data_IF_216096622674
#
_entry.id   IF_216096622674
#
_cell.length_a   1.000
_cell.length_b   1.000
_cell.length_c   1.000
_cell.angle_alpha   90.00
_cell.angle_beta   90.00
_cell.angle_gamma   90.00
#
_symmetry.space_group_name_H-M   'P 1'
#
loop_
_entity.id
_entity.type
_entity.pdbx_description
1 polymer ?
#
# COMPACT_ATOMS: atom_id res chain seq x y z
N UNK A 1 48.77 -26.53 4.58
CA UNK A 1 47.92 -25.66 3.66
C UNK A 1 47.19 -25.68 2.31
N UNK A 2 46.42 -25.62 2.44
CA UNK A 2 45.54 -25.19 1.62
C UNK A 2 44.35 -24.77 1.54
N UNK A 3 43.69 -23.49 1.66
CA UNK A 3 42.36 -22.85 1.86
C UNK A 3 41.76 -23.37 0.81
N UNK A 4 40.32 -23.95 1.58
CA UNK A 4 38.91 -24.25 0.47
C UNK A 4 38.26 -23.43 0.97
N UNK A 5 38.39 -22.11 -0.16
CA UNK A 5 37.05 -21.16 -0.05
C UNK A 5 35.60 -21.67 -0.47
N UNK A 6 34.82 -21.54 0.60
CA UNK A 6 33.21 -21.86 0.40
C UNK A 6 32.92 -21.13 -0.85
N UNK A 7 32.34 -21.78 -2.09
CA UNK A 7 31.74 -20.45 -3.09
C UNK A 7 30.12 -20.99 -2.43
N UNK A 8 29.63 -19.74 -1.86
CA UNK A 8 28.13 -19.47 -2.12
C UNK A 8 27.14 -19.80 -3.54
N UNK A 9 26.61 -20.57 -3.59
CA UNK A 9 25.84 -20.93 -4.55
C UNK A 9 25.05 -19.88 -4.54
N UNK A 10 25.19 -18.70 -5.04
CA UNK A 10 23.81 -17.80 -5.07
C UNK A 10 22.92 -18.46 -6.60
N UNK A 11 21.55 -18.64 -6.35
CA UNK A 11 20.59 -19.19 -7.33
C UNK A 11 20.43 -18.12 -8.46
N UNK A 12 20.47 -18.29 -9.45
CA UNK A 12 20.43 -17.75 -10.81
C UNK A 12 18.97 -17.34 -10.86
N UNK A 13 18.56 -15.78 -10.14
CA UNK A 13 17.35 -15.64 -10.63
C UNK A 13 17.04 -15.40 -12.32
N UNK A 14 16.05 -16.10 -13.03
CA UNK A 14 16.24 -16.12 -14.14
C UNK A 14 15.78 -14.79 -14.74
N UNK A 15 16.77 -13.91 -14.69
CA UNK A 15 16.33 -12.56 -15.49
C UNK A 15 15.40 -12.78 -16.86
N UNK A 16 13.82 -12.61 -17.00
CA UNK A 16 13.04 -12.63 -17.62
C UNK A 16 13.04 -10.76 -18.12
N UNK A 17 14.08 -10.97 -19.06
CA UNK A 17 14.05 -9.59 -19.78
C UNK A 17 12.77 -9.17 -20.69
N UNK A 18 12.14 -8.93 -20.19
CA UNK A 18 10.74 -7.81 -21.29
C UNK A 18 11.44 -7.86 -22.15
N UNK A 19 10.82 -7.76 -23.44
CA UNK A 19 10.91 -7.54 -24.74
C UNK A 19 10.11 -5.94 -24.87
N UNK A 20 10.69 -5.10 -24.90
CA UNK A 20 10.31 -3.40 -24.86
C UNK A 20 10.60 -2.87 -26.35
N UNK A 21 9.09 -2.61 -26.84
CA UNK A 21 9.30 -1.91 -28.21
C UNK A 21 10.05 -0.95 -28.09
N UNK A 22 10.39 0.09 -29.36
CA UNK A 22 11.16 1.20 -29.86
C UNK A 22 10.05 2.33 -29.35
N UNK A 23 10.87 2.63 -28.41
CA UNK A 23 9.90 3.97 -27.86
C UNK A 23 9.15 3.91 -26.06
N UNK A 24 9.47 2.50 -25.78
CA UNK A 24 8.91 1.91 -24.25
C UNK A 24 9.81 1.79 -23.74
N UNK A 25 9.97 2.05 -22.30
CA UNK A 25 10.94 1.57 -21.22
C UNK A 25 10.21 0.35 -20.27
N UNK A 26 10.92 -0.41 -20.46
CA UNK A 26 10.76 -1.34 -19.19
C UNK A 26 11.56 -1.55 -17.77
N UNK A 27 10.74 -1.12 -16.89
CA UNK A 27 11.88 -1.11 -15.69
C UNK A 27 11.57 -2.51 -14.70
N UNK A 28 12.75 -3.17 -14.43
CA UNK A 28 12.58 -3.86 -13.87
C UNK A 28 13.08 -3.77 -11.87
N UNK A 29 12.28 -4.08 -11.40
CA UNK A 29 12.54 -3.74 -9.74
C UNK A 29 12.78 -5.21 -9.17
N UNK A 30 13.98 -4.98 -8.48
CA UNK A 30 13.68 -6.46 -7.00
C UNK A 30 13.16 -5.88 -6.11
N UNK A 31 12.16 -6.61 -5.16
CA UNK A 31 11.74 -5.70 -3.77
C UNK A 31 11.51 -7.21 -2.79
N UNK A 32 10.98 -6.62 -1.58
CA UNK A 32 10.10 -7.28 -0.68
C UNK A 32 8.93 -6.96 -0.64
N UNK A 33 8.29 -8.26 -0.86
CA UNK A 33 6.69 -8.46 -0.50
C UNK A 33 5.99 -9.44 -1.37
N UNK A 34 4.95 -9.20 -1.26
CA UNK A 34 3.75 -10.01 -1.53
C UNK A 34 3.58 -9.98 -3.06
N UNK A 35 3.96 -8.40 -3.50
CA UNK A 35 3.93 -8.33 -5.12
C UNK A 35 1.87 -7.93 -5.25
N UNK A 36 0.94 -7.55 -4.32
CA UNK A 36 -0.15 -7.51 -4.72
C UNK A 36 -0.59 -5.95 -3.77
N UNK A 37 -1.14 -5.17 -4.64
CA UNK A 37 -1.87 -4.26 -4.62
C UNK A 37 -1.06 -3.19 -4.24
N UNK A 38 -1.11 -2.10 -3.45
CA UNK A 38 -0.61 -0.57 -3.28
C UNK A 38 1.09 -0.69 -2.88
N UNK A 39 2.01 -0.35 -3.44
CA UNK A 39 3.06 -0.50 -3.19
C UNK A 39 3.61 0.65 -2.98
N UNK A 40 3.65 0.71 -1.37
CA UNK A 40 4.06 2.52 -0.70
C UNK A 40 5.78 3.27 -1.21
N UNK A 41 6.29 2.05 -1.33
CA UNK A 41 7.87 3.51 -1.87
C UNK A 41 7.50 3.64 -3.29
N UNK A 42 6.64 3.02 -4.30
CA UNK A 42 6.15 3.14 -5.49
C UNK A 42 5.06 4.65 -5.30
N UNK A 43 4.09 4.16 -4.26
CA UNK A 43 3.16 5.93 -3.99
C UNK A 43 3.61 6.75 -3.52
N UNK A 44 4.60 6.72 -3.10
CA UNK A 44 6.01 8.11 -3.10
C UNK A 44 6.78 8.01 -4.05
N UNK A 45 7.33 7.75 -4.73
CA UNK A 45 7.61 7.92 -5.71
C UNK A 45 6.99 8.64 -6.94
N UNK A 46 5.62 8.22 -7.09
CA UNK A 46 4.51 8.92 -7.88
C UNK A 46 4.33 9.75 -7.62
N UNK A 47 4.28 10.34 -6.32
CA UNK A 47 3.64 11.48 -5.90
C UNK A 47 4.94 12.82 -5.72
N UNK A 48 6.49 12.04 -5.44
CA UNK A 48 7.37 12.82 -5.68
C UNK A 48 8.10 13.38 -6.92
N UNK A 49 7.79 12.51 -7.84
CA UNK A 49 8.45 12.96 -9.25
C UNK A 49 7.45 12.92 -10.09
N UNK A 50 6.14 12.23 -9.85
CA UNK A 50 5.15 11.96 -11.35
C UNK A 50 3.94 13.50 -10.88
N UNK A 51 4.31 14.02 -9.93
CA UNK A 51 3.14 14.90 -9.29
C UNK A 51 1.63 14.41 -9.21
N UNK A 52 1.25 12.82 -8.87
CA UNK A 52 0.41 12.39 -8.72
C UNK A 52 -0.30 12.67 -7.25
N UNK A 53 -1.47 13.16 -7.64
CA UNK A 53 -2.28 13.10 -5.76
C UNK A 53 -2.59 11.59 -5.60
N UNK A 54 -3.14 11.58 -4.19
CA UNK A 54 -3.49 10.43 -4.03
C UNK A 54 -4.75 9.54 -4.47
N UNK A 55 -5.52 10.24 -5.17
CA UNK A 55 -6.69 9.97 -5.88
C UNK A 55 -5.91 8.83 -7.37
N UNK A 56 -5.05 10.01 -7.87
CA UNK A 56 -4.36 9.06 -9.17
C UNK A 56 -3.79 7.95 -8.72
N UNK A 57 -3.00 7.88 -6.74
CA UNK A 57 -2.29 7.00 -6.89
C UNK A 57 -3.16 5.93 -7.09
N UNK A 58 -4.26 6.29 -6.07
CA UNK A 58 -5.41 5.27 -5.37
C UNK A 58 -5.26 4.37 -6.77
N UNK A 59 -6.23 4.98 -7.73
CA UNK A 59 -6.89 4.57 -9.30
C UNK A 59 -6.00 3.92 -10.33
N UNK A 60 -4.14 4.40 -9.67
CA UNK A 60 -3.24 3.44 -10.54
C UNK A 60 -3.02 2.23 -9.59
N UNK A 61 -3.17 1.89 -8.76
CA UNK A 61 -3.20 0.61 -7.86
C UNK A 61 -4.63 -0.10 -8.04
N UNK A 62 -5.33 0.52 -7.57
CA UNK A 62 -6.51 -0.15 -7.54
C UNK A 62 -8.06 0.21 -8.69
N UNK A 63 -7.34 0.14 -9.79
CA UNK A 63 -8.27 -0.01 -11.16
C UNK A 63 -9.80 -0.05 -10.78
N UNK A 64 -10.94 0.37 -11.37
CA UNK A 64 -11.97 -0.07 -11.13
C UNK A 64 -12.81 0.06 -10.18
N UNK A 65 -11.95 0.81 -9.29
CA UNK A 65 -12.92 1.41 -7.59
C UNK A 65 -13.00 2.67 -7.68
N UNK A 66 -14.30 3.05 -7.19
CA UNK A 66 -14.57 4.06 -6.36
C UNK A 66 -14.40 4.90 -5.20
N UNK A 67 -13.65 6.47 -5.49
CA UNK A 67 -14.03 7.17 -3.49
C UNK A 67 -14.67 7.17 -3.73
N UNK A 68 -15.20 6.93 -2.29
CA UNK A 68 -16.56 7.07 -1.88
C UNK A 68 -16.05 7.97 -0.24
N UNK A 69 -17.28 8.98 0.07
CA UNK A 69 -16.97 9.60 1.30
C UNK A 69 -18.09 9.10 1.93
N UNK A 70 -17.47 8.69 3.32
CA UNK A 70 -18.51 8.49 4.61
C UNK A 70 -18.08 9.62 5.49
N UNK A 71 -19.24 8.83 6.68
CA UNK A 71 -18.93 9.53 8.07
C UNK A 71 -17.77 9.53 8.64
N UNK A 72 -16.92 10.19 9.25
CA UNK A 72 -15.89 10.13 9.90
C UNK A 72 -15.93 9.84 11.74
N UNK A 73 -16.72 9.66 11.59
CA UNK A 73 -17.61 9.31 12.90
C UNK A 73 -17.14 7.72 13.66
N UNK A 74 -17.02 6.61 12.47
CA UNK A 74 -17.22 5.23 12.76
C UNK A 74 -15.60 5.11 13.39
N UNK A 75 -15.77 4.42 14.62
CA UNK A 75 -14.92 3.83 15.23
C UNK A 75 -14.74 2.08 14.64
N UNK A 76 -12.80 1.76 14.69
CA UNK A 76 -12.40 1.19 13.89
C UNK A 76 -11.19 0.08 14.97
N UNK A 77 -10.99 -1.10 14.49
CA UNK A 77 -10.34 -1.91 15.59
C UNK A 77 -9.03 -2.35 15.32
N UNK A 78 -7.92 -1.93 15.09
CA UNK A 78 -6.92 -2.96 14.82
C UNK A 78 -5.95 -3.25 15.97
N UNK A 79 -6.12 -4.85 15.99
CA UNK A 79 -5.09 -5.67 17.35
C UNK A 79 -5.85 -5.75 18.49
N UNK A 80 -7.42 -5.15 18.83
CA UNK A 80 -7.78 -5.09 20.30
C UNK A 80 -7.80 -3.69 20.30
N UNK A 81 -7.44 -2.64 19.44
CA UNK A 81 -7.51 -1.37 20.03
C UNK A 81 -8.62 -0.85 19.24
N UNK A 82 -9.38 -0.45 19.93
CA UNK A 82 -10.73 0.60 19.41
C UNK A 82 -10.34 2.12 19.59
N UNK A 83 -10.60 2.87 18.07
CA UNK A 83 -10.37 4.52 18.47
C UNK A 83 -10.84 4.58 17.19
N UNK A 84 -10.92 6.17 16.67
CA UNK A 84 -11.73 6.95 15.69
C UNK A 84 -10.62 6.91 14.71
N UNK A 85 -11.20 6.83 13.77
CA UNK A 85 -10.30 6.89 12.53
C UNK A 85 -8.30 7.65 12.29
N UNK A 86 -9.10 8.71 12.87
CA UNK A 86 -7.73 9.36 12.99
C UNK A 86 -6.55 8.90 13.65
N UNK A 87 -6.97 8.38 15.15
CA UNK A 87 -6.32 8.21 16.10
C UNK A 87 -5.46 6.14 15.63
N UNK A 88 -6.20 5.30 14.97
CA UNK A 88 -5.62 4.21 14.78
C UNK A 88 -4.96 4.35 13.21
N UNK A 89 -5.85 4.63 12.03
CA UNK A 89 -5.05 5.04 11.37
C UNK A 89 -3.89 5.90 11.01
N UNK A 90 -3.74 7.26 11.69
CA UNK A 90 -2.21 7.56 11.68
C UNK A 90 -1.19 6.44 12.33
N UNK A 91 -1.64 5.77 13.10
CA UNK A 91 -0.75 4.72 13.92
C UNK A 91 -0.45 3.53 12.75
N UNK A 92 -1.34 3.11 11.94
CA UNK A 92 -1.11 2.37 10.78
C UNK A 92 -0.31 3.05 10.15
N UNK A 93 -0.41 4.35 9.43
CA UNK A 93 0.57 4.81 8.21
C UNK A 93 1.74 5.16 8.71
N UNK A 94 2.03 5.58 10.63
CA UNK A 94 3.07 5.78 10.69
C UNK A 94 4.12 4.59 11.15
N UNK A 95 3.65 3.26 11.08
CA UNK A 95 4.36 2.15 11.10
C UNK A 95 4.81 1.77 9.23
N UNK A 96 3.69 1.96 8.43
CA UNK A 96 3.79 1.28 7.44
C UNK A 96 5.06 2.44 6.69
N UNK A 97 4.66 3.75 6.93
CA UNK A 97 5.53 4.58 5.87
C UNK A 97 6.20 5.26 6.56
N UNK A 98 7.34 6.16 6.45
CA UNK A 98 8.15 6.62 6.93
C UNK A 98 7.48 7.89 6.86
N UNK A 99 8.11 8.72 8.06
CA UNK A 99 7.06 10.54 8.00
C UNK A 99 8.12 11.19 7.26
N UNK A 100 8.36 10.74 6.42
CA UNK A 100 9.44 11.92 5.34
C UNK A 100 8.93 11.67 3.85
N UNK A 101 8.23 10.68 3.95
CA UNK A 101 7.15 10.68 2.56
C UNK A 101 6.46 11.58 2.28
N UNK A 102 6.15 11.81 0.96
CA UNK A 102 5.05 12.71 0.34
C UNK A 102 4.13 12.90 1.25
N UNK A 103 3.09 13.84 1.23
CA UNK A 103 1.77 13.59 2.06
C UNK A 103 0.77 13.09 0.79
N UNK A 104 1.22 13.20 -0.36
CA UNK A 104 -0.14 12.25 -0.69
C UNK A 104 0.05 11.19 -0.92
N UNK A 105 0.80 10.59 -0.44
CA UNK A 105 1.28 8.79 -0.43
C UNK A 105 0.63 8.18 0.74
N UNK A 106 0.90 9.10 2.09
CA UNK A 106 0.26 9.03 3.05
C UNK A 106 -0.97 8.68 3.24
N UNK A 107 -1.50 9.66 2.29
CA UNK A 107 -2.95 10.17 2.03
C UNK A 107 -3.64 9.10 1.32
N UNK A 108 -2.71 8.46 0.07
CA UNK A 108 -3.67 7.16 -0.44
C UNK A 108 -3.10 5.55 0.54
N UNK A 109 -2.15 5.87 1.27
CA UNK A 109 -1.64 4.82 2.41
C UNK A 109 -3.42 4.68 3.29
N UNK A 110 -4.04 6.10 3.69
CA UNK A 110 -4.75 5.69 4.66
C UNK A 110 -5.86 5.32 4.26
N UNK A 111 -6.05 5.96 3.05
CA UNK A 111 -7.60 5.36 2.28
C UNK A 111 -7.56 3.48 2.21
N UNK A 112 -6.69 3.38 1.62
CA UNK A 112 -5.80 1.81 1.37
C UNK A 112 -6.16 1.03 2.76
N UNK A 113 -5.69 1.68 4.06
CA UNK A 113 -5.45 0.57 5.08
C UNK A 113 -7.06 0.52 6.03
N UNK A 114 -7.65 1.94 5.61
CA UNK A 114 -9.19 2.09 6.11
C UNK A 114 -10.47 1.11 5.51
N UNK A 115 -9.91 1.22 4.09
CA UNK A 115 -10.89 0.07 3.29
C UNK A 115 -10.81 -1.09 3.33
N UNK A 116 -9.36 -1.75 3.53
CA UNK A 116 -9.14 -2.80 4.17
C UNK A 116 -10.03 -3.36 5.43
N UNK A 117 -9.96 -2.28 6.19
CA UNK A 117 -10.20 -2.94 8.02
C UNK A 117 -11.94 -2.95 7.60
N UNK A 118 -12.35 -2.05 6.63
CA UNK A 118 -13.73 -1.60 6.57
C UNK A 118 -14.27 -3.13 5.96
N UNK A 119 -13.61 -3.82 5.04
CA UNK A 119 -13.90 -4.82 4.06
C UNK A 119 -13.54 -6.33 4.81
N UNK A 120 -12.91 -5.78 5.65
CA UNK A 120 -12.59 -6.79 6.80
C UNK A 120 -13.90 -6.89 8.20
N UNK A 121 -15.31 -6.11 7.89
CA UNK A 121 -15.76 -5.91 8.74
C UNK A 121 -15.50 -4.96 9.95
N UNK A 122 -14.65 -3.72 10.02
CA UNK A 122 -14.39 -2.43 10.88
C UNK A 122 -12.74 -3.40 11.74
N UNK A 123 -12.94 -4.41 11.66
CA UNK A 123 -11.58 -5.14 12.35
C UNK A 123 -10.50 -5.79 12.09
N UNK A 124 -9.41 -5.62 12.59
CA UNK A 124 -8.20 -6.31 11.94
C UNK A 124 -7.43 -6.77 12.87
N UNK A 125 -6.67 -7.82 12.74
CA UNK A 125 -5.42 -8.39 13.97
C UNK A 125 -4.21 -8.24 13.54
N UNK A 126 -3.71 -7.96 11.92
CA UNK A 126 -2.88 -8.25 11.57
C UNK A 126 -1.86 -6.70 11.27
N UNK A 127 -2.05 -5.89 12.04
CA UNK A 127 -1.43 -4.52 11.45
C UNK A 127 -0.49 -4.22 12.53
N UNK A 128 0.07 -3.79 12.75
CA UNK A 128 1.27 -3.00 13.81
C UNK A 128 0.86 -1.30 14.04
N UNK A 129 0.50 -1.31 15.28
CA UNK A 129 0.40 0.10 15.62
C UNK A 129 1.41 0.98 16.15
N UNK A 130 1.76 2.28 15.91
CA UNK A 130 3.31 2.75 16.16
C UNK A 130 2.54 4.01 16.81
N UNK A 131 2.78 3.97 17.97
CA UNK A 131 2.48 5.31 19.00
C UNK A 131 2.62 6.41 18.86
N UNK A 132 2.14 7.27 18.99
CA UNK A 132 2.66 9.00 18.57
C UNK A 132 3.11 9.24 17.29
N UNK A 133 2.02 8.87 16.30
CA UNK A 133 1.93 9.77 15.51
C UNK A 133 2.63 11.00 14.95
N UNK A 134 4.13 11.60 14.20
CA UNK A 134 4.40 12.74 14.43
C UNK A 134 2.70 13.89 13.55
N UNK A 135 2.71 15.05 13.60
CA UNK A 135 1.75 15.49 13.36
C UNK A 135 1.44 15.43 11.32
N UNK A 136 2.68 16.45 10.73
CA UNK A 136 2.68 16.04 9.48
C UNK A 136 1.70 14.16 8.93
N UNK A 137 1.72 13.41 9.71
CA UNK A 137 0.87 11.78 9.76
C UNK A 137 0.04 12.34 9.74
N UNK A 138 -0.31 13.09 10.77
CA UNK A 138 -1.51 13.03 11.37
C UNK A 138 -2.46 13.87 10.86
N UNK A 139 -2.03 15.05 9.98
CA UNK A 139 -2.21 15.84 9.06
C UNK A 139 -2.73 15.40 7.57
N UNK A 140 -1.89 14.68 7.58
CA UNK A 140 -2.40 13.65 5.87
C UNK A 140 -3.14 13.10 6.08
N UNK A 141 -3.75 12.06 7.08
CA UNK A 141 -4.62 10.87 7.25
C UNK A 141 -5.87 11.92 7.45
N UNK A 142 -6.07 12.72 8.39
CA UNK A 142 -6.91 13.57 8.50
C UNK A 142 -7.75 14.41 7.47
N UNK A 143 -6.90 15.23 6.47
CA UNK A 143 -7.33 15.37 5.07
C UNK A 143 -8.10 14.43 4.59
N UNK A 144 -7.80 13.33 4.22
CA UNK A 144 -8.73 12.44 4.17
C UNK A 144 -10.16 11.34 4.49
N UNK A 145 -10.13 12.08 6.08
CA UNK A 145 -11.54 11.08 7.22
C UNK A 145 -11.83 10.63 6.33
N UNK A 146 -12.82 9.32 6.28
CA UNK A 146 -13.77 8.84 6.04
C UNK A 146 -14.16 9.03 4.65
N UNK A 147 -13.11 9.04 4.39
CA UNK A 147 -13.15 8.69 2.58
C UNK A 147 -12.15 7.20 2.50
N UNK A 148 -12.67 5.88 1.65
CA UNK A 148 -12.96 4.64 1.52
C UNK A 148 -12.90 4.26 0.01
N UNK A 149 -12.19 3.34 -0.24
CA UNK A 149 -12.76 2.83 -1.75
C UNK A 149 -13.60 1.92 -1.89
N UNK A 150 -14.59 1.68 -2.85
CA UNK A 150 -15.30 0.66 -3.29
C UNK A 150 -15.10 0.00 -4.76
N UNK A 151 -15.49 -1.58 -4.59
CA UNK A 151 -15.71 -1.74 -5.47
C UNK A 151 -17.47 -2.86 -6.20
N UNK A 152 -17.92 -2.53 -6.83
CA UNK A 152 -18.87 -3.38 -7.11
C UNK A 152 -20.29 -3.34 -5.81
N UNK A 153 -19.83 -1.91 -5.14
CA UNK A 153 -20.76 -1.76 -4.17
C UNK A 153 -20.47 -2.00 -2.82
N UNK A 154 -19.29 -2.20 -2.79
CA UNK A 154 -18.84 -2.90 -1.13
C UNK A 154 -17.12 -1.82 -0.92
N UNK A 155 -16.76 -1.92 0.32
CA UNK A 155 -15.39 -2.20 0.65
C UNK A 155 -14.43 -2.55 -0.22
N UNK A 156 -13.84 -2.26 -1.15
CA UNK A 156 -12.65 -2.97 -1.81
C UNK A 156 -11.62 -3.46 -0.59
N UNK A 157 -11.16 -4.97 -1.49
CA UNK A 157 -9.73 -5.08 -0.50
C UNK A 157 -8.77 -4.83 -0.85
N UNK A 158 -8.26 -3.73 -0.49
CA UNK A 158 -7.10 -3.10 -0.70
C UNK A 158 -5.92 -3.10 0.17
N UNK A 159 -5.14 -4.39 -0.43
CA UNK A 159 -3.87 -4.85 0.22
C UNK A 159 -3.01 -3.64 -0.60
N UNK A 160 -1.94 -3.87 0.33
CA UNK A 160 -0.54 -2.88 -0.01
C UNK A 160 0.74 -3.42 1.00
N UNK A 161 1.85 -2.97 0.75
CA UNK A 161 3.51 -3.60 0.92
C UNK A 161 4.41 -2.00 0.72
N UNK A 162 5.32 -2.73 1.44
CA UNK A 162 6.05 -1.81 1.21
C UNK A 162 6.99 -1.72 -0.11
N UNK A 163 7.28 -2.44 -1.11
CA UNK A 163 7.61 -2.33 -2.51
C UNK A 163 6.84 -3.61 -3.06
N UNK A 164 6.63 -3.14 -4.30
CA UNK A 164 6.45 -4.39 -5.71
C UNK A 164 7.26 -4.35 -6.54
N UNK A 165 7.50 -6.06 -6.79
CA UNK A 165 9.11 -5.76 -7.72
C UNK A 165 8.72 -5.08 -8.62
N UNK A 166 7.89 -4.09 -9.10
CA UNK A 166 8.14 -3.71 -10.67
C UNK A 166 6.57 -3.72 -11.15
N UNK A 167 6.00 -4.95 -10.88
CA UNK A 167 4.25 -4.40 -10.92
C UNK A 167 3.85 -5.01 -9.98
N UNK A 168 2.39 -4.94 -9.23
CA UNK A 168 2.06 -5.31 -8.76
C UNK A 168 0.70 -6.23 -9.29
N UNK A 169 0.35 -7.73 -9.22
CA UNK A 169 -0.36 -9.11 -9.30
C UNK A 169 -1.67 -8.37 -9.05
N UNK A 170 -3.03 -8.72 -9.06
CA UNK A 170 -3.94 -8.25 -9.46
C UNK A 170 -4.23 -9.26 -8.12
N UNK A 171 -5.10 -9.27 -7.12
CA UNK A 171 -5.87 -10.10 -5.75
C UNK A 171 -6.17 -11.53 -6.76
N UNK A 172 -6.73 -11.70 -7.46
CA UNK A 172 -7.39 -12.59 -8.67
C UNK A 172 -5.93 -13.14 -9.59
N UNK A 173 -5.15 -12.73 -9.87
CA UNK A 173 -4.05 -13.61 -10.66
C UNK A 173 -3.03 -14.00 -9.17
N UNK A 174 -3.12 -14.21 -7.75
CA UNK A 174 -2.59 -15.06 -6.91
C UNK A 174 -3.76 -15.54 -5.73
N UNK A 175 -4.69 -15.20 -5.64
CA UNK A 175 -5.55 -16.15 -5.20
C UNK A 175 -6.61 -16.69 -5.88
N UNK A 176 -6.94 -16.14 -7.29
CA UNK A 176 -8.04 -17.15 -7.83
C UNK A 176 -9.19 -16.43 -7.26
N UNK A 177 -9.18 -15.45 -7.03
CA UNK A 177 -10.43 -14.86 -6.78
C UNK A 177 -10.62 -13.02 -7.73
N UNK A 178 -11.27 -13.49 -8.52
CA UNK A 178 -11.43 -12.10 -9.01
C UNK A 178 -12.70 -11.15 -8.07
N UNK A 179 -12.14 -10.15 -7.45
CA UNK A 179 -12.76 -9.10 -7.19
C UNK A 179 -13.06 -7.97 -8.01
#
# INVERSE_FOLDING_TARGET
SSDAAGSANIGAAASMAASVEAGQFAFTTYGYGHCVGMSQNGANYYATYGGYDYQSILFHYFPGTTLVQESASSTITANGVTGSYVDIISQIVYNEMSSTMHPEAMKAQAIAAYSYIMFNGGSVNNVILKPNPPQNVIDAVSAVAGQALYYDGDYAPTVYGASSGGATASSGDIWGRQY
#
